data_IF_372032410270
#
_entry.id   IF_372032410270
#
_cell.length_a   1.000
_cell.length_b   1.000
_cell.length_c   1.000
_cell.angle_alpha   90.00
_cell.angle_beta   90.00
_cell.angle_gamma   90.00
#
_symmetry.space_group_name_H-M   'P 1'
#
loop_
_entity.id
_entity.type
_entity.pdbx_description
1 polymer ?
#
# COMPACT_ATOMS: atom_id res chain seq x y z
N UNK A 1 12.60 15.91 30.14
CA UNK A 1 13.74 15.14 29.77
C UNK A 1 13.43 14.32 28.70
N UNK A 2 13.83 15.26 27.33
CA UNK A 2 13.39 14.44 25.97
C UNK A 2 14.28 13.29 25.78
N UNK A 3 13.61 12.41 26.02
CA UNK A 3 14.70 10.91 25.99
C UNK A 3 14.78 11.12 24.08
N UNK A 4 16.08 10.57 23.74
CA UNK A 4 16.08 10.52 22.46
C UNK A 4 15.40 8.99 22.58
N UNK A 5 14.31 8.97 22.10
CA UNK A 5 13.97 7.48 21.25
C UNK A 5 14.32 7.40 19.97
N UNK A 6 15.54 6.02 20.07
CA UNK A 6 15.32 5.63 18.57
C UNK A 6 14.23 5.74 18.15
N UNK A 7 14.24 5.95 16.72
CA UNK A 7 12.46 6.26 15.94
C UNK A 7 13.10 5.29 14.54
N UNK A 8 12.34 4.34 14.44
CA UNK A 8 12.18 3.37 13.83
C UNK A 8 11.11 3.25 12.63
N UNK A 9 10.20 4.28 12.51
CA UNK A 9 9.62 4.74 11.84
C UNK A 9 9.34 6.03 11.16
N UNK A 10 8.97 6.19 9.84
CA UNK A 10 9.31 7.53 8.95
C UNK A 10 8.10 8.35 9.00
N UNK A 11 8.37 9.70 8.39
CA UNK A 11 7.79 11.01 8.83
C UNK A 11 6.20 11.00 8.27
N UNK A 12 5.20 11.44 8.15
CA UNK A 12 3.91 10.84 7.11
C UNK A 12 4.31 11.83 6.24
N UNK A 13 4.86 12.73 5.84
CA UNK A 13 5.72 13.46 4.45
C UNK A 13 6.39 12.03 3.33
N UNK A 14 6.87 11.08 4.27
CA UNK A 14 7.69 10.06 3.70
C UNK A 14 5.81 8.87 3.50
N UNK A 15 5.49 8.78 4.45
CA UNK A 15 3.67 7.94 3.88
C UNK A 15 2.99 8.14 2.98
N UNK A 16 2.73 9.38 3.06
CA UNK A 16 2.27 10.68 1.85
C UNK A 16 2.38 10.03 0.67
N UNK A 17 4.00 10.04 0.13
CA UNK A 17 5.12 10.05 -0.69
C UNK A 17 4.36 8.42 -1.57
N UNK A 18 4.76 7.60 -0.37
CA UNK A 18 4.37 6.27 -0.89
C UNK A 18 3.07 6.22 -1.21
N UNK A 19 2.01 7.00 -1.75
CA UNK A 19 0.70 6.45 -2.22
C UNK A 19 0.91 7.72 -3.54
N UNK A 20 1.01 9.39 -3.70
CA UNK A 20 0.80 10.59 -4.54
C UNK A 20 1.52 10.10 -5.61
N UNK A 21 2.77 9.41 -5.39
CA UNK A 21 4.12 9.62 -6.44
C UNK A 21 3.64 7.93 -7.21
N UNK A 22 2.54 7.58 -7.15
CA UNK A 22 2.54 6.12 -7.87
C UNK A 22 1.03 6.14 -8.64
N UNK A 23 0.85 7.47 -8.77
CA UNK A 23 -0.34 7.35 -10.06
C UNK A 23 0.77 8.18 -11.28
N UNK A 24 1.14 7.42 -12.28
CA UNK A 24 1.48 7.29 -13.49
C UNK A 24 1.40 9.24 -14.07
N UNK A 25 0.09 9.23 -14.29
CA UNK A 25 -0.23 10.82 -15.02
C UNK A 25 -0.01 12.12 -13.60
N UNK A 26 0.59 12.00 -12.75
CA UNK A 26 0.65 13.15 -11.47
C UNK A 26 1.68 13.48 -11.33
N UNK A 27 1.44 15.09 -10.62
CA UNK A 27 2.76 15.21 -9.91
C UNK A 27 2.48 15.35 -8.21
N UNK A 28 3.54 15.38 -7.67
CA UNK A 28 3.40 15.78 -6.12
C UNK A 28 4.52 16.83 -5.66
N UNK A 29 3.57 17.76 -5.40
CA UNK A 29 4.54 18.89 -4.67
C UNK A 29 4.71 19.07 -3.24
N UNK A 30 6.06 18.92 -2.96
CA UNK A 30 6.31 18.65 -1.30
C UNK A 30 6.23 20.54 -0.96
N UNK A 31 5.32 21.44 -0.15
CA UNK A 31 5.53 22.45 0.33
C UNK A 31 6.20 22.59 1.42
N UNK A 32 7.21 23.13 1.17
CA UNK A 32 8.84 23.30 2.51
C UNK A 32 9.84 23.66 1.69
N UNK A 33 10.47 23.46 2.70
CA UNK A 33 12.22 23.25 2.65
C UNK A 33 12.44 22.61 1.52
N UNK A 34 13.23 22.96 0.44
CA UNK A 34 14.34 22.14 -0.21
C UNK A 34 14.54 20.65 0.44
N UNK A 35 14.81 20.90 1.80
CA UNK A 35 15.34 19.86 2.42
C UNK A 35 14.43 18.52 2.38
N UNK A 36 13.57 19.06 2.66
CA UNK A 36 12.26 17.44 2.85
C UNK A 36 12.16 16.80 1.21
N UNK A 37 12.12 17.68 0.51
CA UNK A 37 11.61 17.13 -0.94
C UNK A 37 12.86 16.16 -1.25
N UNK A 38 14.25 16.94 -0.69
CA UNK A 38 15.47 16.43 -1.86
C UNK A 38 15.39 15.01 -0.21
N UNK A 39 15.33 14.99 0.97
CA UNK A 39 15.16 13.40 1.58
C UNK A 39 14.24 12.52 0.91
N UNK A 40 13.14 13.37 0.68
CA UNK A 40 11.99 12.28 -0.13
C UNK A 40 12.70 11.49 -1.17
N UNK A 41 12.40 12.28 -2.31
CA UNK A 41 13.26 11.72 -3.40
C UNK A 41 14.73 11.00 -3.34
N UNK A 42 15.23 11.12 -2.49
CA UNK A 42 16.65 10.04 -2.10
C UNK A 42 16.05 8.82 -1.52
N UNK A 43 15.02 8.69 -1.22
CA UNK A 43 14.79 7.35 -0.45
C UNK A 43 13.75 6.96 -1.85
N UNK A 44 13.26 7.69 -2.35
CA UNK A 44 12.04 6.86 -3.29
C UNK A 44 13.11 6.36 -4.24
N UNK A 45 14.30 7.38 -4.75
CA UNK A 45 15.15 7.00 -6.18
C UNK A 45 15.72 5.80 -5.31
N UNK A 46 16.38 5.58 -4.42
CA UNK A 46 17.58 4.25 -4.15
C UNK A 46 16.60 3.05 -3.46
N UNK A 47 15.01 3.24 -3.25
CA UNK A 47 14.56 1.97 -2.90
C UNK A 47 13.71 1.63 -4.54
N UNK A 48 13.86 2.55 -5.22
CA UNK A 48 12.87 2.13 -6.52
C UNK A 48 14.17 1.36 -7.18
N UNK A 49 15.08 2.04 -7.56
CA UNK A 49 16.75 1.16 -8.16
C UNK A 49 16.63 -0.07 -7.47
N UNK A 50 16.42 -0.16 -6.28
CA UNK A 50 16.65 -1.64 -5.87
C UNK A 50 15.31 -2.69 -5.87
N UNK A 51 14.45 -1.90 -6.48
CA UNK A 51 12.93 -2.81 -6.88
C UNK A 51 13.25 -2.79 -8.66
N UNK A 52 14.16 -2.65 -9.50
CA UNK A 52 14.47 -2.25 -10.76
C UNK A 52 13.17 -1.66 -11.39
N UNK A 53 12.81 -0.34 -10.58
CA UNK A 53 11.95 0.35 -10.76
C UNK A 53 12.54 1.86 -11.44
N UNK A 54 12.59 1.98 -12.37
CA UNK A 54 13.30 2.92 -13.45
C UNK A 54 12.55 4.30 -13.75
N UNK A 55 11.01 4.26 -13.54
CA UNK A 55 10.09 5.23 -13.57
C UNK A 55 9.94 6.53 -12.42
N UNK A 56 10.77 7.26 -12.67
CA UNK A 56 11.13 8.40 -11.33
C UNK A 56 9.77 9.21 -11.09
N UNK A 57 8.61 9.15 -10.17
CA UNK A 57 7.83 9.98 -9.89
C UNK A 57 8.08 11.69 -9.82
N UNK A 58 7.32 12.08 -10.49
CA UNK A 58 7.31 13.79 -10.77
C UNK A 58 7.07 14.51 -9.40
N UNK A 59 7.88 14.68 -8.80
CA UNK A 59 7.86 15.55 -7.51
C UNK A 59 8.83 16.65 -7.52
N UNK A 60 8.14 17.75 -7.09
CA UNK A 60 8.02 19.39 -7.03
C UNK A 60 8.60 19.45 -5.43
N UNK A 61 9.58 21.02 -5.46
CA UNK A 61 9.20 21.53 -3.99
C UNK A 61 8.83 22.99 -4.34
N UNK A 62 8.33 23.79 -3.49
CA UNK A 62 7.71 24.80 -3.37
C UNK A 62 9.37 26.02 -3.34
N UNK A 63 10.43 24.89 -2.22
CA UNK A 63 11.60 25.29 -2.45
C UNK A 63 11.69 26.80 -0.58
N UNK A 64 10.98 26.61 -0.24
CA UNK A 64 10.65 28.07 0.90
C UNK A 64 12.11 28.12 1.20
N UNK A 65 12.31 29.47 1.09
CA UNK A 65 13.42 30.09 2.07
C UNK A 65 12.85 31.03 3.12
N UNK A 66 13.76 31.51 3.34
CA UNK A 66 14.03 32.07 4.91
C UNK A 66 13.11 33.43 4.66
N UNK A 67 12.22 33.77 3.85
CA UNK A 67 11.14 34.53 3.76
C UNK A 67 10.14 34.50 3.60
N UNK A 68 9.90 33.17 2.98
CA UNK A 68 8.63 32.46 2.80
C UNK A 68 8.37 31.93 4.04
N UNK A 69 9.13 31.63 4.72
CA UNK A 69 9.25 30.70 6.45
C UNK A 69 8.83 32.17 7.56
N UNK A 70 9.09 33.35 7.30
CA UNK A 70 9.32 34.81 7.66
C UNK A 70 7.07 35.41 7.68
N UNK A 71 7.10 35.19 6.00
CA UNK A 71 6.24 35.71 5.69
C UNK A 71 4.76 34.91 5.12
N UNK A 72 5.09 33.58 4.89
CA UNK A 72 3.94 32.65 4.57
C UNK A 72 4.97 32.16 2.85
N UNK A 73 4.26 30.70 2.78
CA UNK A 73 4.52 30.29 1.91
C UNK A 73 3.65 29.91 0.61
N UNK A 74 2.74 30.61 0.99
CA UNK A 74 1.32 30.39 0.16
C UNK A 74 2.25 30.60 -1.34
N UNK A 75 2.54 32.27 -1.59
CA UNK A 75 3.07 32.51 -2.62
C UNK A 75 3.97 31.72 -3.77
N UNK A 76 4.92 31.12 -2.84
CA UNK A 76 5.57 29.75 -3.46
C UNK A 76 4.95 28.66 -3.66
N UNK A 77 4.10 28.53 -3.34
CA UNK A 77 3.34 27.31 -3.92
C UNK A 77 2.53 27.07 -4.92
N UNK A 78 2.12 28.52 -5.26
CA UNK A 78 1.52 29.57 -6.30
C UNK A 78 1.69 28.76 -7.58
N UNK A 79 3.33 29.50 -7.10
CA UNK A 79 4.08 29.19 -8.72
C UNK A 79 4.76 27.75 -8.37
N UNK A 80 5.04 27.26 -8.17
CA UNK A 80 4.97 25.65 -7.94
C UNK A 80 3.75 25.19 -8.64
N UNK A 81 2.68 25.35 -8.48
CA UNK A 81 1.65 24.62 -8.60
C UNK A 81 1.39 25.27 -10.34
N UNK A 82 1.79 26.37 -10.54
CA UNK A 82 1.91 26.54 -12.39
C UNK A 82 2.94 26.60 -12.65
N UNK A 83 3.85 25.67 -12.35
CA UNK A 83 5.53 25.33 -13.23
C UNK A 83 4.63 23.74 -13.28
N UNK A 84 4.01 22.82 -12.31
CA UNK A 84 3.02 21.81 -12.37
C UNK A 84 2.48 22.09 -13.61
N UNK A 85 1.16 22.68 -13.59
CA UNK A 85 0.24 22.91 -14.56
C UNK A 85 0.32 23.32 -16.19
N UNK A 86 1.98 23.67 -16.18
CA UNK A 86 2.51 23.96 -17.59
C UNK A 86 2.98 22.20 -18.15
N UNK A 87 2.81 21.51 -17.68
CA UNK A 87 3.20 19.99 -17.89
C UNK A 87 2.07 19.36 -18.69
N UNK A 88 2.08 17.95 -18.68
CA UNK A 88 0.82 17.48 -19.19
C UNK A 88 0.71 16.05 -17.84
N UNK A 89 -0.05 17.00 -17.01
CA UNK A 89 -0.24 15.61 -15.46
C UNK A 89 -2.12 16.20 -15.32
N UNK A 90 -2.73 14.91 -15.17
CA UNK A 90 -3.83 14.86 -14.91
C UNK A 90 -4.13 15.04 -13.29
N UNK A 91 -3.07 15.10 -12.56
CA UNK A 91 -3.66 15.07 -10.99
C UNK A 91 -2.63 16.29 -10.30
N UNK A 92 -2.78 16.43 -9.26
CA UNK A 92 -1.40 17.37 -8.91
C UNK A 92 -1.81 16.95 -7.14
N UNK A 93 -0.80 16.29 -6.40
CA UNK A 93 -0.85 16.27 -4.79
C UNK A 93 -0.20 17.49 -4.72
N UNK A 94 -0.55 18.14 -3.10
CA UNK A 94 0.78 18.80 -2.32
C UNK A 94 0.36 18.15 -1.08
N UNK A 95 1.49 18.09 -0.58
CA UNK A 95 1.82 17.62 0.73
C UNK A 95 2.30 18.60 1.02
N UNK A 96 1.64 19.30 2.27
CA UNK A 96 2.71 20.18 3.35
C UNK A 96 3.66 19.91 4.53
N UNK A 97 4.38 20.00 4.58
CA UNK A 97 5.31 19.87 5.42
C UNK A 97 5.60 20.03 7.33
N UNK A 98 6.29 20.01 8.21
CA UNK A 98 6.47 20.82 9.84
C UNK A 98 6.39 22.40 9.49
N UNK A 99 7.25 22.41 8.22
CA UNK A 99 7.54 24.28 8.06
C UNK A 99 6.18 24.91 7.69
N UNK A 100 5.52 24.47 6.64
CA UNK A 100 4.33 25.10 5.78
C UNK A 100 3.14 25.04 6.92
N UNK A 101 2.85 24.15 8.20
CA UNK A 101 1.72 23.52 8.68
C UNK A 101 2.01 24.31 10.05
N UNK A 102 3.39 24.89 10.06
CA UNK A 102 3.59 26.11 11.26
C UNK A 102 3.30 26.94 11.30
N UNK A 103 4.01 27.57 10.04
CA UNK A 103 3.49 28.99 9.94
C UNK A 103 2.03 29.34 9.61
N UNK A 104 1.40 27.96 9.29
CA UNK A 104 -0.05 28.25 9.10
C UNK A 104 -0.80 28.50 7.58
N UNK A 105 0.41 28.37 6.65
CA UNK A 105 -0.27 28.44 5.21
C UNK A 105 -1.21 27.48 5.18
N UNK A 106 -2.31 28.43 4.38
CA UNK A 106 -3.57 27.85 3.68
C UNK A 106 -3.66 27.12 2.17
N UNK A 107 -3.04 25.93 2.24
CA UNK A 107 -2.71 24.89 1.47
C UNK A 107 -4.36 24.30 1.04
N UNK A 108 -5.43 24.70 1.71
CA UNK A 108 -6.83 24.29 0.88
C UNK A 108 -6.94 25.28 0.13
N UNK A 109 -7.51 26.46 0.81
CA UNK A 109 -7.44 28.05 0.26
C UNK A 109 -7.04 28.29 -1.05
N UNK A 110 -5.51 27.82 -1.03
CA UNK A 110 -4.77 27.88 -2.69
C UNK A 110 -5.04 26.73 -3.69
N UNK A 111 -5.46 25.13 -3.23
CA UNK A 111 -5.94 24.32 -3.60
C UNK A 111 -7.23 24.81 -4.29
N UNK A 112 -8.31 25.02 -3.39
CA UNK A 112 -9.14 25.58 -4.23
C UNK A 112 -9.75 26.63 -5.16
N UNK A 113 -8.83 27.47 -4.87
CA UNK A 113 -8.32 28.97 -5.88
C UNK A 113 -8.04 28.13 -7.18
N UNK A 114 -7.03 27.31 -7.52
CA UNK A 114 -6.83 26.57 -8.89
C UNK A 114 -7.92 25.72 -9.27
N UNK A 115 -8.46 24.78 -8.28
CA UNK A 115 -9.85 23.98 -8.58
C UNK A 115 -11.27 24.39 -9.32
N UNK A 116 -11.12 25.68 -8.95
CA UNK A 116 -12.11 26.67 -9.75
C UNK A 116 -11.61 27.36 -11.08
N UNK A 117 -10.62 27.46 -11.52
CA UNK A 117 -10.40 27.86 -12.57
C UNK A 117 -9.85 26.71 -13.96
N UNK A 118 -8.63 26.11 -13.06
CA UNK A 118 -7.91 24.85 -14.09
C UNK A 118 -8.71 23.42 -13.87
N UNK A 119 -8.44 22.50 -14.99
CA UNK A 119 -9.21 21.59 -15.24
C UNK A 119 -8.58 20.30 -14.36
N UNK A 120 -7.48 20.38 -14.12
CA UNK A 120 -6.38 19.68 -13.60
C UNK A 120 -6.82 19.51 -11.99
N UNK A 121 -6.94 18.65 -11.47
CA UNK A 121 -7.34 18.54 -9.93
C UNK A 121 -6.34 18.75 -8.69
N UNK A 122 -5.94 20.19 -8.22
CA UNK A 122 -4.69 19.95 -7.64
C UNK A 122 -5.82 19.58 -5.77
N UNK A 123 -4.96 18.79 -5.19
CA UNK A 123 -5.66 18.00 -4.04
C UNK A 123 -4.52 18.22 -2.67
N UNK A 124 -4.80 18.77 -1.36
CA UNK A 124 -4.26 18.89 -0.74
C UNK A 124 -4.53 17.83 0.47
N UNK A 125 -2.97 17.50 0.84
CA UNK A 125 -2.81 16.06 1.52
C UNK A 125 -2.23 16.66 3.02
N UNK A 126 -3.11 16.57 3.86
CA UNK A 126 -2.87 16.75 5.61
C UNK A 126 -2.27 15.55 5.75
N UNK A 127 -0.75 16.13 6.00
CA UNK A 127 0.68 15.12 6.33
C UNK A 127 1.31 16.15 7.13
N UNK A 128 0.54 16.76 8.47
CA UNK A 128 1.45 17.29 9.50
C UNK A 128 2.32 16.86 10.75
N UNK A 129 3.24 16.36 10.21
CA UNK A 129 4.58 15.22 11.03
C UNK A 129 4.64 16.42 12.63
N UNK A 130 4.47 17.05 12.47
CA UNK A 130 4.88 18.29 13.82
C UNK A 130 3.73 17.46 14.99
N UNK A 131 3.00 17.35 14.47
CA UNK A 131 1.59 16.69 15.47
C UNK A 131 2.13 15.54 16.12
N UNK A 132 3.03 15.01 15.29
CA UNK A 132 3.40 13.59 16.11
C UNK A 132 2.89 12.45 15.31
N UNK A 133 2.75 12.87 13.87
CA UNK A 133 1.80 11.56 13.13
C UNK A 133 3.13 10.99 12.55
N UNK A 134 2.81 9.85 11.89
CA UNK A 134 3.49 8.71 12.12
C UNK A 134 3.55 8.53 10.66
N UNK A 135 4.67 7.83 9.43
CA UNK A 135 4.59 6.95 8.42
C UNK A 135 2.89 6.37 8.04
N UNK A 136 2.04 5.63 9.03
CA UNK A 136 1.25 5.05 8.46
C UNK A 136 -0.04 6.42 8.49
N UNK A 137 0.09 7.68 9.32
CA UNK A 137 -0.89 8.61 9.37
C UNK A 137 -0.88 9.08 7.64
N UNK A 138 0.66 9.58 7.40
CA UNK A 138 0.65 10.09 6.01
C UNK A 138 -0.08 9.36 5.05
N UNK A 139 -0.09 7.83 5.16
CA UNK A 139 0.03 7.11 4.09
C UNK A 139 -1.76 7.10 4.24
N UNK A 140 -2.52 6.64 5.02
CA UNK A 140 -4.14 7.23 5.13
C UNK A 140 -4.59 8.14 4.68
N UNK A 141 -3.87 9.28 5.34
CA UNK A 141 -3.82 11.00 5.00
C UNK A 141 -4.34 10.86 3.14
N UNK A 142 -2.78 10.62 2.41
CA UNK A 142 -2.88 10.35 0.92
C UNK A 142 -4.03 9.31 0.76
N UNK A 143 -3.87 8.19 1.31
CA UNK A 143 -5.07 7.50 0.36
C UNK A 143 -6.45 7.71 0.48
N UNK A 144 -6.98 8.71 1.58
CA UNK A 144 -8.22 9.31 1.37
C UNK A 144 -8.39 10.57 0.84
N UNK A 145 -7.15 11.68 0.52
CA UNK A 145 -6.96 12.70 -0.49
C UNK A 145 -7.19 12.17 -1.81
N UNK A 146 -6.43 11.13 -2.64
CA UNK A 146 -6.40 11.12 -3.79
C UNK A 146 -7.96 9.61 -4.06
N UNK A 147 -8.65 9.60 -2.76
CA UNK A 147 -9.94 9.16 -2.77
C UNK A 147 -10.63 9.63 -3.44
N UNK A 148 -10.79 11.29 -3.29
CA UNK A 148 -11.25 12.15 -3.49
C UNK A 148 -11.36 12.57 -5.39
N UNK A 149 -10.53 11.64 -6.03
CA UNK A 149 -10.42 11.84 -7.46
C UNK A 149 -11.65 10.72 -8.04
N UNK A 150 -12.20 9.69 -7.62
CA UNK A 150 -12.52 8.32 -7.75
C UNK A 150 -14.54 9.32 -8.01
N UNK A 151 -14.72 9.32 -9.32
CA UNK A 151 -15.85 9.40 -9.81
C UNK A 151 -17.14 8.74 -9.30
N UNK A 152 -18.64 9.98 -9.30
CA UNK A 152 -19.33 8.97 -8.98
C UNK A 152 -20.32 7.62 -9.29
N UNK A 153 -20.23 7.48 -10.64
CA UNK A 153 -20.25 6.62 -11.08
C UNK A 153 -19.30 5.55 -11.62
N UNK A 154 -19.85 3.99 -12.23
CA UNK A 154 -18.68 3.51 -12.65
C UNK A 154 -18.99 3.76 -14.35
N UNK A 155 -17.76 3.73 -14.78
CA UNK A 155 -17.65 4.27 -16.38
C UNK A 155 -17.32 3.23 -17.39
N UNK A 156 -18.27 1.88 -17.11
CA UNK A 156 -18.28 1.20 -18.38
C UNK A 156 -18.76 1.55 -19.73
N UNK A 157 -18.36 2.50 -20.25
CA UNK A 157 -19.10 2.45 -21.65
C UNK A 157 -18.47 1.31 -21.92
N UNK A 158 -19.96 0.49 -22.86
CA UNK A 158 -20.37 -0.45 -24.04
C UNK A 158 -19.42 -1.08 -24.59
N UNK A 159 -18.03 -1.71 -23.43
CA UNK A 159 -17.25 -2.49 -24.47
C UNK A 159 -17.40 -4.28 -23.68
N UNK A 160 -18.17 -3.89 -22.48
CA UNK A 160 -18.67 -5.63 -21.96
C UNK A 160 -20.27 -5.63 -21.99
N UNK A 161 -21.02 -5.22 -23.06
CA UNK A 161 -22.65 -5.04 -24.09
C UNK A 161 -21.91 -6.76 -24.50
N UNK A 162 -22.73 -7.32 -24.45
CA UNK A 162 -22.92 -8.71 -25.33
C UNK A 162 -22.41 -9.76 -25.04
N UNK A 163 -22.57 -11.02 -24.00
CA UNK A 163 -22.45 -12.67 -24.54
C UNK A 163 -21.79 -13.16 -23.27
N UNK A 164 -20.79 -12.62 -22.33
CA UNK A 164 -19.68 -13.23 -21.46
C UNK A 164 -20.21 -12.81 -20.48
N UNK A 165 -20.78 -13.84 -19.27
CA UNK A 165 -20.16 -13.90 -17.67
C UNK A 165 -19.18 -13.15 -17.55
N UNK A 166 -20.10 -11.41 -17.01
CA UNK A 166 -18.96 -11.09 -16.65
C UNK A 166 -18.21 -10.86 -15.24
N UNK A 167 -17.05 -11.04 -14.93
CA UNK A 167 -16.44 -11.95 -13.71
C UNK A 167 -16.67 -10.87 -12.83
N UNK A 168 -16.88 -10.95 -11.50
CA UNK A 168 -16.92 -9.94 -10.59
C UNK A 168 -15.25 -9.08 -9.86
N UNK A 169 -15.48 -8.30 -10.33
CA UNK A 169 -13.56 -7.52 -10.20
C UNK A 169 -14.12 -6.80 -8.99
N UNK A 170 -12.52 -7.09 -8.73
CA UNK A 170 -12.24 -6.42 -7.04
C UNK A 170 -11.03 -5.51 -7.20
N UNK A 171 -11.05 -4.25 -6.47
CA UNK A 171 -9.78 -3.15 -6.07
C UNK A 171 -9.10 -3.99 -4.91
N UNK A 172 -7.89 -3.53 -5.64
CA UNK A 172 -7.27 -3.56 -4.30
C UNK A 172 -6.51 -2.48 -3.82
N UNK A 173 -6.27 -1.74 -2.10
CA UNK A 173 -6.43 -0.64 -1.94
C UNK A 173 -5.20 -0.32 -0.77
N UNK A 174 -4.01 0.09 -0.67
CA UNK A 174 -3.15 0.42 -0.30
C UNK A 174 -2.06 -0.25 -0.26
N UNK A 175 -2.05 -0.44 -0.99
CA UNK A 175 -0.70 -1.07 -1.60
C UNK A 175 0.78 -0.13 -1.18
N UNK A 176 1.44 -0.45 0.05
CA UNK A 176 2.86 1.05 0.15
C UNK A 176 3.62 0.44 -1.05
N UNK A 177 4.34 1.58 -1.68
CA UNK A 177 4.93 1.41 -3.04
C UNK A 177 6.41 1.33 -2.47
N UNK A 178 6.62 1.26 -1.49
CA UNK A 178 8.26 0.99 -0.65
C UNK A 178 8.32 -0.16 -0.11
N UNK A 179 7.00 -1.08 0.00
CA UNK A 179 6.99 -2.52 0.75
C UNK A 179 7.51 -3.55 0.04
N UNK A 180 8.32 -4.08 0.45
CA UNK A 180 9.20 -5.73 0.09
C UNK A 180 8.12 -6.52 -0.57
N UNK A 181 8.39 -7.19 -1.60
CA UNK A 181 7.66 -8.32 -2.30
C UNK A 181 6.17 -7.97 -2.68
N UNK A 182 5.73 -6.71 -2.95
CA UNK A 182 4.52 -5.91 -2.90
C UNK A 182 3.98 -6.55 -4.46
N UNK A 183 5.01 -7.00 -5.33
CA UNK A 183 4.23 -7.54 -6.74
C UNK A 183 3.94 -8.73 -6.62
N UNK A 184 5.15 -9.60 -5.46
CA UNK A 184 4.47 -10.90 -5.51
C UNK A 184 3.09 -11.31 -4.43
N UNK A 185 2.92 -10.56 -3.48
CA UNK A 185 2.08 -10.18 -2.73
C UNK A 185 0.86 -10.17 -3.56
N UNK A 186 0.89 -8.69 -4.25
CA UNK A 186 -0.27 -8.85 -5.22
C UNK A 186 -0.30 -10.30 -6.17
N UNK A 187 0.10 -10.56 -7.00
CA UNK A 187 0.11 -12.16 -7.72
C UNK A 187 -0.07 -13.37 -6.65
N UNK A 188 -0.25 -12.76 -5.25
CA UNK A 188 -0.79 -14.45 -5.11
C UNK A 188 -1.81 -13.54 -4.42
N UNK A 189 -2.75 -12.65 -4.51
CA UNK A 189 -3.80 -12.23 -4.15
C UNK A 189 -5.28 -12.54 -5.56
N UNK A 190 -3.78 -11.96 -6.66
CA UNK A 190 -4.47 -12.18 -7.89
C UNK A 190 -4.96 -13.85 -8.37
N UNK A 191 -4.16 -14.43 -7.56
CA UNK A 191 -4.02 -15.97 -8.16
C UNK A 191 -5.36 -16.46 -7.47
N UNK A 192 -5.78 -16.44 -5.56
CA UNK A 192 -6.60 -16.51 -5.00
C UNK A 192 -8.30 -15.83 -5.81
N UNK A 193 -7.89 -14.56 -6.01
CA UNK A 193 -9.40 -14.12 -6.74
C UNK A 193 -9.18 -15.28 -8.02
N UNK A 194 -8.69 -15.55 -8.69
CA UNK A 194 -8.91 -16.18 -9.93
C UNK A 194 -9.65 -17.73 -9.69
N UNK A 195 -8.88 -18.12 -8.50
CA UNK A 195 -9.89 -19.31 -8.19
C UNK A 195 -11.10 -19.50 -7.69
N UNK A 196 -11.55 -17.97 -6.99
CA UNK A 196 -12.81 -17.69 -6.93
C UNK A 196 -13.80 -17.46 -8.56
N UNK A 197 -12.92 -17.29 -9.48
CA UNK A 197 -13.63 -17.19 -10.66
C UNK A 197 -13.49 -15.10 -11.25
N UNK A 198 -13.18 -14.50 -9.60
CA UNK A 198 -12.96 -12.83 -9.76
C UNK A 198 -11.64 -12.88 -10.53
N UNK A 199 -11.89 -11.56 -10.97
CA UNK A 199 -10.42 -10.79 -11.73
C UNK A 199 -10.12 -9.00 -10.78
N UNK A 200 -9.18 -8.89 -10.82
CA UNK A 200 -8.45 -7.31 -10.40
C UNK A 200 -9.18 -6.35 -11.28
N UNK A 201 -9.89 -5.28 -10.86
CA UNK A 201 -10.08 -4.26 -11.57
C UNK A 201 -8.87 -3.13 -11.35
N UNK A 202 -8.58 -2.78 -10.51
CA UNK A 202 -7.45 -1.76 -10.43
C UNK A 202 -6.33 -1.77 -8.97
N UNK A 203 -5.19 -1.73 -8.82
CA UNK A 203 -4.84 -1.01 -7.77
C UNK A 203 -4.42 0.04 -6.89
N UNK A 204 -5.57 0.59 -6.45
CA UNK A 204 -5.50 2.12 -5.85
C UNK A 204 -4.64 2.15 -4.52
N UNK A 205 -3.43 3.12 -5.00
CA UNK A 205 -2.97 3.46 -5.99
C UNK A 205 -1.26 3.43 -6.36
N UNK A 206 -1.01 2.01 -7.35
CA UNK A 206 -0.17 1.62 -7.57
C UNK A 206 -0.07 1.52 -9.15
N UNK A 207 0.49 2.34 -10.00
CA UNK A 207 0.74 1.63 -11.45
C UNK A 207 -0.35 1.88 -12.04
N UNK A 208 -0.86 2.69 -11.83
CA UNK A 208 -2.17 3.44 -12.44
C UNK A 208 -2.31 4.88 -12.79
N UNK A 209 -3.27 4.69 -13.92
CA UNK A 209 -3.43 6.14 -14.46
C UNK A 209 -5.18 6.51 -13.65
N UNK A 210 -5.16 8.34 -13.88
CA UNK A 210 -6.14 9.33 -13.57
C UNK A 210 -7.35 8.31 -14.06
N UNK A 211 -7.42 8.32 -15.27
CA UNK A 211 -8.46 7.27 -16.03
C UNK A 211 -8.60 6.00 -15.39
N UNK A 212 -8.08 5.55 -15.09
CA UNK A 212 -8.24 4.24 -14.79
C UNK A 212 -9.45 4.25 -13.11
N UNK A 213 -8.85 4.93 -12.18
CA UNK A 213 -9.61 5.28 -10.70
C UNK A 213 -11.14 5.81 -11.45
N UNK A 214 -11.19 6.01 -12.71
CA UNK A 214 -12.60 6.47 -12.79
C UNK A 214 -13.45 5.17 -13.12
N UNK A 215 -13.03 4.06 -13.18
CA UNK A 215 -13.55 2.76 -13.70
C UNK A 215 -13.72 2.13 -11.66
N UNK A 216 -13.49 2.75 -10.77
CA UNK A 216 -13.22 2.51 -9.40
C UNK A 216 -14.55 1.74 -8.98
N UNK A 217 -15.67 1.96 -9.27
CA UNK A 217 -16.78 2.13 -8.70
C UNK A 217 -17.51 0.85 -9.61
N UNK A 218 -16.66 -0.03 -10.48
CA UNK A 218 -16.98 -0.91 -11.01
C UNK A 218 -16.65 -2.15 -10.70
N UNK A 219 -15.96 -2.16 -9.59
CA UNK A 219 -15.75 -3.55 -8.94
C UNK A 219 -17.02 -3.54 -7.83
N UNK A 220 -16.88 -5.22 -7.29
CA UNK A 220 -18.05 -5.77 -6.53
C UNK A 220 -17.45 -6.00 -4.55
N UNK A 221 -16.23 -6.08 -4.76
CA UNK A 221 -15.43 -5.59 -3.35
C UNK A 221 -14.20 -4.93 -3.46
N UNK A 222 -13.45 -4.30 -2.41
CA UNK A 222 -12.33 -4.02 -2.34
C UNK A 222 -11.31 -4.82 -1.05
N UNK A 223 -10.50 -4.79 -1.48
CA UNK A 223 -9.70 -5.40 -0.45
C UNK A 223 -8.49 -4.59 -0.13
N UNK A 224 -8.01 -4.77 1.00
CA UNK A 224 -7.33 -3.39 1.59
C UNK A 224 -5.87 -4.31 1.93
N UNK A 225 -5.28 -3.72 1.51
CA UNK A 225 -3.33 -4.51 1.49
C UNK A 225 -3.24 -4.34 3.24
N UNK A 226 -3.84 -3.76 4.56
CA UNK A 226 -3.65 -3.68 6.10
C UNK A 226 -4.26 -2.44 6.64
N UNK A 227 -5.42 -2.96 7.28
CA UNK A 227 -6.01 -1.74 7.60
C UNK A 227 -6.28 -2.27 9.66
N UNK A 228 -5.30 -1.69 10.19
CA UNK A 228 -5.13 -1.90 11.84
C UNK A 228 -6.10 -1.23 12.46
N UNK A 229 -6.28 -0.12 12.03
CA UNK A 229 -6.99 0.77 12.55
C UNK A 229 -8.71 0.57 12.33
N UNK A 230 -9.08 0.14 11.10
CA UNK A 230 -10.46 0.65 10.69
C UNK A 230 -10.63 1.35 9.86
N UNK A 231 -9.71 2.30 9.90
CA UNK A 231 -9.98 4.04 9.07
C UNK A 231 -10.55 3.89 7.80
N UNK A 232 -9.28 2.94 7.35
CA UNK A 232 -9.70 2.80 5.70
C UNK A 232 -10.50 2.13 4.82
N UNK A 233 -11.15 1.16 6.04
CA UNK A 233 -12.25 0.01 5.41
C UNK A 233 -13.67 1.10 5.63
N UNK A 234 -13.44 2.24 6.88
CA UNK A 234 -14.77 2.93 6.69
C UNK A 234 -14.62 3.94 5.81
N UNK A 235 -13.33 4.50 5.91
CA UNK A 235 -13.43 5.68 4.60
C UNK A 235 -14.04 5.14 3.40
N UNK A 236 -13.49 4.09 2.82
CA UNK A 236 -13.63 3.65 1.29
C UNK A 236 -15.47 2.62 1.19
N UNK A 237 -15.98 2.30 2.56
CA UNK A 237 -17.17 1.69 2.60
C UNK A 237 -18.46 2.83 2.40
N UNK A 238 -17.92 3.83 3.03
CA UNK A 238 -18.92 5.01 3.67
C UNK A 238 -18.67 6.13 1.76
N UNK A 239 -17.26 6.09 1.25
CA UNK A 239 -17.51 6.68 0.25
C UNK A 239 -18.09 5.96 -1.16
N UNK A 240 -17.76 4.61 -1.65
CA UNK A 240 -18.63 3.93 -2.42
C UNK A 240 -19.89 2.93 -2.40
N UNK A 241 -19.68 2.62 -1.23
CA UNK A 241 -20.90 1.82 -0.75
C UNK A 241 -20.32 0.05 -1.11
N UNK A 242 -19.00 -0.05 -1.23
CA UNK A 242 -18.76 -1.16 -1.87
C UNK A 242 -17.95 -1.91 -0.68
N UNK A 243 -17.99 -3.16 -0.20
CA UNK A 243 -17.47 -3.89 0.60
C UNK A 243 -16.26 -4.24 1.04
N UNK A 244 -15.62 -3.85 2.39
CA UNK A 244 -14.15 -4.45 2.23
C UNK A 244 -13.83 -5.17 3.14
N UNK A 245 -13.06 -6.19 2.69
CA UNK A 245 -11.77 -7.05 3.60
C UNK A 245 -10.88 -6.05 3.75
N UNK A 246 -10.74 -6.05 5.05
CA UNK A 246 -9.69 -5.12 5.92
C UNK A 246 -8.02 -5.60 5.74
N UNK A 247 -8.01 -6.68 5.18
CA UNK A 247 -6.51 -6.88 4.69
C UNK A 247 -6.33 -8.40 3.98
N UNK A 248 -4.70 -8.28 3.56
CA UNK A 248 -4.28 -9.51 2.64
C UNK A 248 -4.20 -11.10 4.06
N UNK A 249 -4.58 -11.88 3.53
CA UNK A 249 -4.35 -13.33 4.01
C UNK A 249 -3.29 -13.64 4.54
N UNK A 250 -2.78 -13.47 5.62
CA UNK A 250 -1.48 -13.79 6.52
C UNK A 250 -1.31 -15.13 6.82
N UNK A 251 -0.62 -16.44 6.13
CA UNK A 251 -0.33 -17.63 6.62
C UNK A 251 -1.46 -18.24 5.81
N UNK A 252 -1.55 -19.94 5.90
CA UNK A 252 -1.87 -20.80 5.23
C UNK A 252 -3.46 -21.12 5.84
N UNK A 253 -4.05 -20.48 7.32
CA UNK A 253 -5.23 -20.79 7.68
C UNK A 253 -6.34 -19.43 7.15
N UNK A 254 -5.46 -18.64 7.25
CA UNK A 254 -6.15 -17.30 6.84
C UNK A 254 -6.26 -16.99 5.42
N UNK A 255 -5.14 -17.32 4.17
CA UNK A 255 -5.85 -17.78 3.41
C UNK A 255 -7.42 -18.40 2.71
N UNK A 256 -7.20 -19.45 3.43
CA UNK A 256 -8.19 -19.84 3.51
C UNK A 256 -10.06 -19.36 3.55
N UNK A 257 -9.83 -18.52 5.09
CA UNK A 257 -10.66 -17.73 5.56
C UNK A 257 -11.23 -17.04 4.62
N UNK A 258 -10.19 -15.98 3.74
CA UNK A 258 -10.29 -14.94 3.14
C UNK A 258 -10.81 -15.65 1.80
N UNK A 259 -10.13 -17.07 1.03
CA UNK A 259 -11.56 -17.15 0.60
C UNK A 259 -13.08 -17.54 0.43
N UNK A 260 -12.75 -17.41 2.09
CA UNK A 260 -14.16 -17.75 2.30
C UNK A 260 -15.05 -16.25 1.98
N UNK A 261 -14.54 -15.79 3.19
CA UNK A 261 -15.10 -14.31 2.96
C UNK A 261 -15.13 -13.45 1.89
N UNK A 262 -14.01 -13.56 0.76
CA UNK A 262 -13.95 -13.27 -0.71
C UNK A 262 -15.57 -13.73 -1.41
N UNK A 263 -15.43 -15.37 -1.19
CA UNK A 263 -16.59 -15.65 -1.92
C UNK A 263 -18.09 -15.26 -1.29
N UNK A 264 -18.41 -14.87 0.09
CA UNK A 264 -19.58 -14.49 0.40
C UNK A 264 -19.71 -13.47 0.08
N UNK A 265 -18.43 -12.44 -0.06
CA UNK A 265 -19.01 -10.92 -0.80
C UNK A 265 -19.30 -10.43 -1.84
N UNK A 266 -18.74 -11.96 -3.00
CA UNK A 266 -19.06 -11.56 -3.98
C UNK A 266 -20.23 -12.71 -4.71
N UNK A 267 -20.69 -13.62 -3.45
CA UNK A 267 -22.00 -13.79 -3.98
C UNK A 267 -20.92 -15.73 -5.03
N UNK A 268 -20.42 -16.12 -4.75
CA UNK A 268 -19.61 -16.90 -5.45
C UNK A 268 -19.45 -18.28 -4.25
N UNK A 269 -19.80 -19.57 -4.98
CA UNK A 269 -19.44 -20.68 -3.90
C UNK A 269 -17.65 -20.82 -3.66
N UNK A 270 -17.12 -20.54 -2.69
CA UNK A 270 -15.81 -20.98 -2.46
C UNK A 270 -15.52 -21.83 -2.28
N UNK A 271 -16.43 -23.19 -2.32
CA UNK A 271 -16.23 -24.51 -2.14
C UNK A 271 -14.39 -25.13 -2.64
N UNK A 272 -15.18 -24.85 -4.22
CA UNK A 272 -13.82 -25.66 -5.15
C UNK A 272 -12.81 -24.90 -5.03
N UNK A 273 -12.30 -23.95 -4.86
CA UNK A 273 -11.23 -22.87 -4.73
C UNK A 273 -10.80 -23.12 -3.29
N UNK A 274 -11.60 -23.45 -1.67
CA UNK A 274 -10.58 -23.79 -1.37
C UNK A 274 -10.12 -25.41 -1.19
N UNK A 275 -10.84 -26.21 -1.71
CA UNK A 275 -10.35 -27.75 -1.79
C UNK A 275 -9.18 -27.50 -2.98
N UNK A 276 -9.08 -26.87 -3.78
CA UNK A 276 -8.04 -26.43 -4.74
C UNK A 276 -6.56 -26.01 -3.85
N UNK A 277 -6.90 -24.85 -2.57
CA UNK A 277 -5.87 -24.09 -2.45
C UNK A 277 -5.43 -25.18 -0.98
N UNK A 278 -6.56 -25.61 -0.36
CA UNK A 278 -5.79 -26.80 0.74
C UNK A 278 -4.96 -28.08 -0.11
N UNK A 279 -5.15 -28.49 -1.60
CA UNK A 279 -4.33 -29.22 -2.06
C UNK A 279 -3.07 -28.92 -2.44
N UNK A 280 -2.69 -27.93 -3.40
CA UNK A 280 -1.68 -26.39 -3.36
C UNK A 280 -0.67 -26.11 -1.75
N UNK A 281 -1.53 -26.11 -0.54
CA UNK A 281 -0.33 -26.21 0.38
C UNK A 281 -0.06 -27.17 0.96
N UNK A 282 -0.94 -28.81 0.54
CA UNK A 282 -0.37 -29.71 0.75
C UNK A 282 0.80 -30.12 0.12
N UNK A 283 0.93 -30.02 -1.41
CA UNK A 283 1.91 -29.93 -2.29
C UNK A 283 2.98 -29.04 -1.56
N UNK A 284 2.70 -28.04 -1.80
CA UNK A 284 3.77 -27.20 -0.99
C UNK A 284 4.46 -27.76 0.27
N UNK A 285 3.96 -27.84 1.20
CA UNK A 285 4.48 -28.88 2.44
C UNK A 285 5.28 -29.73 2.40
N UNK A 286 4.94 -30.79 1.51
CA UNK A 286 5.44 -31.79 0.55
C UNK A 286 6.92 -31.89 0.36
N UNK A 287 7.06 -30.25 -0.69
CA UNK A 287 8.20 -29.79 -1.35
C UNK A 287 8.93 -29.54 -0.39
N UNK A 288 8.78 -28.84 0.94
CA UNK A 288 9.75 -28.93 2.21
C UNK A 288 10.23 -30.01 3.26
N UNK A 289 9.80 -31.56 3.10
CA UNK A 289 9.74 -32.70 3.93
C UNK A 289 10.88 -32.98 4.18
N UNK A 290 12.16 -31.67 3.56
CA UNK A 290 13.41 -32.05 4.11
C UNK A 290 13.97 -31.27 5.43
N UNK A 291 13.39 -29.95 5.73
CA UNK A 291 12.84 -29.53 6.63
C UNK A 291 12.45 -29.81 8.09
N UNK A 292 12.14 -31.29 7.72
CA UNK A 292 11.67 -32.29 8.85
C UNK A 292 12.39 -32.36 10.05
N UNK A 293 12.16 -32.03 11.14
CA UNK A 293 13.09 -32.75 12.67
C UNK A 293 13.83 -31.68 12.46
N UNK A 294 14.35 -30.26 11.58
CA UNK A 294 15.27 -28.95 11.81
C UNK A 294 15.07 -28.57 12.91
N UNK A 295 15.81 -27.70 13.76
CA UNK A 295 16.15 -27.01 15.18
C UNK A 295 16.00 -25.73 14.65
N UNK A 296 15.12 -24.94 15.26
CA UNK A 296 15.29 -23.12 14.83
C UNK A 296 14.50 -22.61 15.67
N UNK A 297 15.42 -21.60 15.77
CA UNK A 297 14.94 -20.34 16.71
C UNK A 297 14.99 -19.13 15.87
N UNK A 298 13.87 -18.33 16.75
CA UNK A 298 13.75 -17.18 15.96
C UNK A 298 14.35 -16.02 16.63
N UNK A 299 14.90 -15.01 15.91
CA UNK A 299 15.33 -13.85 16.41
C UNK A 299 14.78 -12.64 15.50
N UNK A 300 14.02 -11.98 16.63
CA UNK A 300 13.39 -10.34 16.22
C UNK A 300 14.24 -9.32 16.09
N UNK A 301 15.67 -9.25 16.39
CA UNK A 301 16.66 -8.30 16.81
C UNK A 301 15.94 -7.08 16.67
N UNK A 302 15.43 -7.32 17.78
CA UNK A 302 14.38 -5.90 18.34
C UNK A 302 13.17 -5.28 17.40
N UNK A 303 12.55 -5.72 16.18
CA UNK A 303 11.67 -4.94 15.93
C UNK A 303 10.75 -6.43 15.64
N UNK A 304 9.71 -5.61 16.71
CA UNK A 304 8.59 -6.69 16.88
C UNK A 304 8.13 -7.75 17.50
N UNK A 305 7.35 -8.12 18.22
CA UNK A 305 7.08 -9.60 18.69
C UNK A 305 6.22 -10.41 17.38
N UNK A 306 7.24 -11.66 17.01
CA UNK A 306 6.70 -12.69 15.67
C UNK A 306 5.25 -12.68 16.62
N UNK A 307 4.61 -12.32 15.63
CA UNK A 307 3.34 -13.45 15.34
C UNK A 307 3.68 -14.77 15.63
N UNK A 308 3.65 -15.23 16.98
CA UNK A 308 3.97 -16.89 17.48
C UNK A 308 3.05 -17.73 16.72
N UNK A 309 2.14 -17.31 16.71
CA UNK A 309 0.76 -17.99 16.08
C UNK A 309 0.98 -18.87 14.52
N UNK A 310 1.38 -17.56 13.71
CA UNK A 310 1.59 -18.06 11.99
C UNK A 310 2.68 -18.77 12.30
N UNK A 311 4.02 -18.74 13.10
CA UNK A 311 5.16 -19.34 12.43
C UNK A 311 4.88 -20.28 13.64
N UNK A 312 4.23 -20.67 14.68
CA UNK A 312 4.03 -22.46 15.19
C UNK A 312 3.06 -23.16 14.30
N UNK A 313 2.11 -22.69 13.34
CA UNK A 313 1.24 -23.14 12.45
C UNK A 313 2.00 -23.66 11.62
N UNK A 314 2.66 -22.79 11.09
CA UNK A 314 3.61 -23.35 10.03
C UNK A 314 5.11 -24.38 9.82
N UNK A 315 5.50 -24.16 12.03
CA UNK A 315 6.00 -25.37 12.01
C UNK A 315 5.54 -26.53 12.55
N UNK A 316 4.34 -26.16 12.67
CA UNK A 316 3.20 -28.15 12.58
C UNK A 316 3.42 -28.82 11.12
N UNK A 317 3.56 -27.76 10.49
CA UNK A 317 2.55 -28.57 9.04
C UNK A 317 4.14 -29.14 8.22
N UNK A 318 5.45 -28.27 8.85
CA UNK A 318 6.69 -28.86 8.14
C UNK A 318 7.04 -29.47 9.07
N UNK A 319 6.45 -29.75 10.29
CA UNK A 319 7.27 -30.37 11.17
C UNK A 319 8.92 -30.37 11.64
N UNK A 320 9.34 -28.80 11.78
CA UNK A 320 10.14 -27.74 12.18
C UNK A 320 10.16 -28.27 13.53
N UNK A 321 11.20 -27.90 14.20
CA UNK A 321 11.26 -27.97 15.47
C UNK A 321 11.91 -26.90 16.37
N UNK A 322 10.79 -25.84 17.14
CA UNK A 322 11.01 -24.63 17.77
C UNK A 322 11.82 -24.75 19.09
N UNK A 323 12.88 -24.60 19.37
CA UNK A 323 14.23 -24.89 19.75
C UNK A 323 14.75 -23.64 19.97
N UNK A 324 15.31 -23.44 21.36
CA UNK A 324 16.31 -22.29 21.91
C UNK A 324 17.91 -22.50 21.28
N UNK A 325 17.98 -23.63 21.31
CA UNK A 325 19.18 -23.97 20.94
C UNK A 325 19.34 -24.17 18.88
N UNK A 326 18.40 -23.96 18.67
CA UNK A 326 17.93 -24.14 16.87
C UNK A 326 18.88 -22.94 16.16
N UNK A 327 19.13 -23.40 14.64
CA UNK A 327 19.37 -22.46 14.03
C UNK A 327 18.55 -21.17 13.89
N UNK A 328 19.24 -19.91 13.83
CA UNK A 328 18.88 -18.70 14.24
C UNK A 328 18.37 -17.86 13.10
N UNK A 329 16.90 -18.17 12.94
CA UNK A 329 16.23 -17.59 11.60
C UNK A 329 15.87 -16.18 12.15
N UNK A 330 16.28 -14.94 11.18
CA UNK A 330 15.69 -14.24 10.97
C UNK A 330 14.10 -14.33 10.79
N UNK A 331 13.55 -13.75 11.64
CA UNK A 331 12.27 -13.07 11.39
C UNK A 331 11.89 -12.64 10.55
N UNK A 332 10.82 -13.00 9.52
CA UNK A 332 11.31 -12.32 8.30
C UNK A 332 10.31 -10.76 8.15
N UNK A 333 11.27 -9.70 7.89
CA UNK A 333 10.48 -8.11 8.18
C UNK A 333 9.14 -8.26 8.16
N UNK A 334 9.08 -9.31 6.95
CA UNK A 334 7.31 -8.76 7.21
C UNK A 334 6.83 -10.28 6.93
N UNK A 335 4.97 -9.83 7.51
CA UNK A 335 4.35 -11.53 7.40
C UNK A 335 4.15 -11.77 6.08
N UNK A 336 3.99 -13.45 5.96
CA UNK A 336 4.04 -14.25 4.43
C UNK A 336 2.29 -13.77 4.13
N UNK A 337 2.42 -13.18 3.06
CA UNK A 337 1.15 -13.09 2.49
C UNK A 337 0.78 -14.46 1.76
N UNK A 338 -1.09 -15.05 1.86
CA UNK A 338 -1.50 -16.36 1.22
C UNK A 338 0.03 -17.47 1.76
N UNK A 339 -0.85 -18.67 0.67
CA UNK A 339 0.47 -19.82 0.75
C UNK A 339 1.59 -19.40 -0.15
N UNK A 340 1.60 -18.38 -1.20
CA UNK A 340 3.08 -18.13 -1.99
C UNK A 340 3.99 -17.36 -1.47
N UNK A 341 3.30 -16.35 -0.13
CA UNK A 341 4.34 -15.84 0.80
C UNK A 341 5.01 -17.08 1.54
N UNK A 342 4.45 -17.56 2.64
CA UNK A 342 4.75 -19.07 3.19
C UNK A 342 5.70 -20.13 1.72
N UNK A 343 5.29 -20.31 0.79
CA UNK A 343 6.60 -21.03 -0.01
C UNK A 343 7.65 -19.97 0.29
N UNK A 344 7.97 -18.83 -0.39
CA UNK A 344 9.16 -17.69 -0.33
C UNK A 344 9.77 -17.83 1.03
N UNK A 345 9.07 -17.63 2.08
CA UNK A 345 9.46 -17.84 3.31
C UNK A 345 10.07 -18.66 3.68
N UNK A 346 9.37 -20.08 3.42
CA UNK A 346 9.91 -21.45 3.55
C UNK A 346 11.46 -21.63 2.91
N UNK A 347 11.39 -21.22 1.55
CA UNK A 347 12.72 -21.30 0.99
C UNK A 347 13.75 -20.28 1.61
N UNK A 348 13.43 -19.21 1.80
CA UNK A 348 14.58 -18.82 2.60
C UNK A 348 15.13 -19.34 3.81
N UNK A 349 13.89 -19.91 4.85
CA UNK A 349 14.61 -20.55 5.72
C UNK A 349 15.09 -22.13 5.10
N UNK A 350 15.12 -22.65 4.41
CA UNK A 350 15.42 -23.60 4.31
C UNK A 350 16.77 -23.05 3.64
N UNK A 351 17.81 -21.93 3.15
CA UNK A 351 18.70 -21.20 2.90
C UNK A 351 19.92 -21.19 4.66
N UNK A 352 18.88 -20.48 5.15
CA UNK A 352 19.10 -20.49 6.28
C UNK A 352 20.19 -21.92 6.78
N UNK A 353 19.08 -22.56 7.11
CA UNK A 353 19.31 -24.28 7.70
C UNK A 353 20.43 -25.01 7.28
N UNK A 354 20.83 -24.73 5.52
CA UNK A 354 21.47 -25.70 4.98
C UNK A 354 23.00 -24.93 4.69
N UNK A 355 23.02 -23.65 5.43
CA UNK A 355 24.48 -22.71 5.36
C UNK A 355 24.37 -22.27 3.83
#
# INVERSE_FOLDING_TARGET
>A
MHKNISRHDGCTVTGALTVTTFLRDSATIVHGPKGCCHQAVSVLHSSMLYNECFDIPDIFSSAMDEKNIIFGGEDSLNDAIKEALDEDFRCIFIIGTCISDTIGDDIESVCAGFNEKDSVPVIPINASGFLGGSFEDGFISALKGASEIIGENCNFSDKYSDECQIKPLVNIIGEKNLEYEVDANFSEIKRLLNLLGADVNLRFIRNITFDDIQNFNCASLNIIREDTTGDIKRHFEKLTNIPCISSYPYGISNTLEFLKEAGEYLNINPDLAIKHEINYQKEMFESFSDLRGEKISFDSFGFQKADSNLFTEIARHTGIVLDSDGVTIPIPFFTPVGTGGVFHMLSQWRRFING
#
